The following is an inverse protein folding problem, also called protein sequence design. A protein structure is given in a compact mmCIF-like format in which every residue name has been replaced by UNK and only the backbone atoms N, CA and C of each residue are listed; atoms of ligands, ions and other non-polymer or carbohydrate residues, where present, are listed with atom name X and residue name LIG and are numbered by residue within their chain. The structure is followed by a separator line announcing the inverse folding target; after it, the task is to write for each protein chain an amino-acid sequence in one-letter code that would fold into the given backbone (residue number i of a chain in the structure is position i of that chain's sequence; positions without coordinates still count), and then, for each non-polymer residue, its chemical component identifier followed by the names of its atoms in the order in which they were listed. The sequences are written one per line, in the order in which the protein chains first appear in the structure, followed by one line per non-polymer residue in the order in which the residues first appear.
data_IF_174814091837
#
_entry.id   IF_174814091837
#
_cell.length_a   1.000
_cell.length_b   1.000
_cell.length_c   1.000
_cell.angle_alpha   90.00
_cell.angle_beta   90.00
_cell.angle_gamma   90.00
#
_symmetry.space_group_name_H-M   'P 1'
#
loop_
_entity.id
_entity.type
_entity.pdbx_description
1 polymer ?
#
# COMPACT_ATOMS: atom_id res chain seq x y z
N UNK A 1 -3.10 9.62 15.03
CA UNK A 1 -2.32 10.74 14.35
C UNK A 1 -0.67 11.22 14.26
N UNK A 2 -0.47 11.13 16.13
CA UNK A 2 0.78 10.59 16.13
C UNK A 2 1.95 9.88 15.28
N UNK A 3 1.26 8.51 15.74
CA UNK A 3 1.62 7.13 14.83
C UNK A 3 2.41 8.20 13.02
N UNK A 4 1.46 8.40 12.49
CA UNK A 4 1.64 9.25 11.05
C UNK A 4 2.55 10.55 11.09
N UNK A 5 2.83 10.99 11.98
CA UNK A 5 3.45 12.00 12.41
C UNK A 5 5.45 11.79 12.38
N UNK A 6 5.47 10.31 13.37
CA UNK A 6 7.02 9.57 13.54
C UNK A 6 7.06 8.50 12.54
N UNK A 7 6.06 7.66 11.78
CA UNK A 7 6.59 7.10 10.63
C UNK A 7 6.36 7.40 9.15
N UNK A 8 5.29 8.65 8.95
CA UNK A 8 5.00 9.19 7.64
C UNK A 8 3.92 8.41 7.15
N UNK A 9 3.47 7.36 7.79
CA UNK A 9 2.45 6.73 6.80
C UNK A 9 1.29 6.19 8.08
N UNK A 10 0.87 5.46 8.01
CA UNK A 10 -0.60 4.53 8.66
C UNK A 10 -0.79 3.09 8.61
N UNK A 11 0.38 2.46 8.03
CA UNK A 11 0.54 1.25 8.09
C UNK A 11 1.35 0.62 9.62
N UNK A 12 0.02 0.80 10.39
CA UNK A 12 1.07 0.23 11.74
C UNK A 12 1.11 -1.35 11.96
N UNK A 13 2.54 -1.47 12.28
CA UNK A 13 2.45 -3.03 12.64
C UNK A 13 2.61 -3.60 13.55
N UNK A 14 1.91 -5.21 13.60
CA UNK A 14 1.46 -5.90 14.04
C UNK A 14 2.55 -6.18 15.35
N UNK A 15 2.71 -5.17 16.47
CA UNK A 15 3.64 -5.80 17.34
C UNK A 15 3.43 -5.05 18.88
N UNK A 16 3.49 -5.71 19.57
CA UNK A 16 3.01 -6.03 21.50
C UNK A 16 2.38 -4.48 21.62
N UNK A 17 3.40 -3.29 21.06
CA UNK A 17 2.89 -2.19 21.42
C UNK A 17 1.98 -1.79 20.67
N UNK A 18 2.06 -2.03 19.45
CA UNK A 18 1.11 -1.03 18.47
C UNK A 18 -0.31 -1.97 18.35
N UNK A 19 -0.27 -3.16 19.25
CA UNK A 19 -1.49 -4.05 18.83
C UNK A 19 -3.14 -3.76 18.73
N UNK A 20 -3.29 -3.03 19.63
CA UNK A 20 -4.54 -2.18 19.59
C UNK A 20 -4.85 -1.12 18.55
N UNK A 21 -3.72 -0.58 17.90
CA UNK A 21 -3.53 0.65 17.22
C UNK A 21 -3.97 -0.28 15.58
N UNK A 22 -2.96 -1.25 15.67
CA UNK A 22 -3.03 -2.15 14.08
C UNK A 22 -4.55 -2.69 14.17
N UNK A 23 -5.14 -3.62 14.99
CA UNK A 23 -6.36 -3.90 15.07
C UNK A 23 -7.18 -3.24 14.70
N UNK A 24 -7.85 -1.56 15.51
CA UNK A 24 -8.23 -0.69 15.13
C UNK A 24 -8.40 -0.57 13.40
N UNK A 25 -7.09 -0.21 13.11
CA UNK A 25 -6.61 0.95 11.96
C UNK A 25 -7.23 -0.50 11.16
N UNK A 26 -6.86 -2.17 11.25
CA UNK A 26 -7.61 -2.75 10.07
C UNK A 26 -9.03 -3.06 10.34
N UNK A 27 -9.93 -3.03 11.18
CA UNK A 27 -11.03 -2.85 11.05
C UNK A 27 -11.56 -1.95 10.35
N UNK A 28 -11.46 -0.52 10.50
CA UNK A 28 -11.06 0.37 10.11
C UNK A 28 -11.09 0.20 8.16
N UNK A 29 -10.14 -0.77 7.77
CA UNK A 29 -10.24 -0.77 6.18
C UNK A 29 -10.88 -1.58 6.00
N UNK A 30 -11.26 -3.00 7.15
CA UNK A 30 -11.83 -4.01 6.54
C UNK A 30 -13.42 -3.10 6.16
N UNK A 31 -14.09 -2.72 7.32
CA UNK A 31 -15.81 -1.54 6.79
C UNK A 31 -15.76 -0.60 6.31
N UNK A 32 -14.20 0.22 5.45
CA UNK A 32 -14.68 0.50 4.60
C UNK A 32 -14.45 0.01 3.21
N UNK A 33 -13.94 -1.75 3.15
CA UNK A 33 -14.20 -2.46 1.64
C UNK A 33 -15.52 -2.96 1.63
N UNK A 34 -16.50 -3.16 2.87
CA UNK A 34 -17.22 -3.66 2.97
C UNK A 34 -18.46 -2.46 2.14
N UNK A 35 -18.10 -1.37 2.82
CA UNK A 35 -18.86 -0.31 2.51
C UNK A 35 -19.09 -0.03 0.60
N UNK A 36 -18.01 -0.43 0.12
CA UNK A 36 -17.91 0.05 -1.28
C UNK A 36 -18.22 -1.09 -1.73
N UNK A 37 -18.50 -2.34 -1.41
CA UNK A 37 -19.27 -3.76 -2.30
C UNK A 37 -20.59 -3.35 -1.41
N UNK A 38 -21.49 -2.03 -0.88
CA UNK A 38 -22.58 -2.34 -0.65
C UNK A 38 -22.72 -3.33 0.71
N UNK A 39 -21.90 -3.99 1.53
CA UNK A 39 -22.66 -4.51 2.22
C UNK A 39 -22.27 -4.35 3.69
N UNK A 40 -21.72 -2.79 3.70
CA UNK A 40 -21.18 -2.59 4.89
C UNK A 40 -21.91 -1.30 5.18
N UNK A 41 -22.49 -1.63 6.63
CA UNK A 41 -23.68 -0.91 7.35
C UNK A 41 -23.32 0.39 8.12
N UNK A 42 -22.02 0.36 8.71
CA UNK A 42 -21.16 0.57 9.84
C UNK A 42 -20.43 1.82 9.73
N UNK A 43 -19.85 1.65 8.46
CA UNK A 43 -18.87 3.19 8.13
C UNK A 43 -19.94 4.34 7.03
N UNK A 44 -19.79 5.18 7.85
CA UNK A 44 -21.05 6.47 6.64
C UNK A 44 -19.36 7.36 6.01
N UNK A 45 -20.21 8.23 5.27
CA UNK A 45 -19.10 8.98 4.41
C UNK A 45 -18.89 10.25 5.82
N UNK A 46 -19.57 10.66 6.72
CA UNK A 46 -18.72 11.37 7.47
C UNK A 46 -17.57 10.52 8.31
N UNK A 47 -17.47 9.44 8.48
CA UNK A 47 -16.55 8.50 9.06
C UNK A 47 -14.74 8.36 8.23
N UNK A 48 -15.62 8.02 7.06
CA UNK A 48 -14.47 8.40 5.90
C UNK A 48 -14.00 9.88 5.72
N UNK A 49 -14.71 10.78 5.70
CA UNK A 49 -14.39 11.99 5.44
C UNK A 49 -13.29 12.77 6.69
N UNK A 50 -13.55 12.11 8.22
CA UNK A 50 -12.77 12.79 9.12
C UNK A 50 -11.55 11.49 9.01
N UNK A 51 -11.60 10.67 8.80
CA UNK A 51 -10.08 9.71 8.72
C UNK A 51 -9.27 10.00 7.60
N UNK A 52 -9.80 10.65 6.07
CA UNK A 52 -9.31 11.16 5.11
C UNK A 52 -8.88 12.17 5.33
N UNK A 53 -9.34 13.28 6.07
CA UNK A 53 -8.80 14.36 6.62
C UNK A 53 -7.58 14.35 8.10
N UNK A 54 -7.29 12.94 7.98
CA UNK A 54 -6.17 13.02 9.00
C UNK A 54 -4.76 12.52 8.30
N UNK A 55 -5.16 12.26 6.95
CA UNK A 55 -4.91 11.36 6.02
C UNK A 55 -4.28 9.90 6.60
N UNK A 56 -5.60 9.29 6.72
CA UNK A 56 -5.41 7.60 7.09
C UNK A 56 -5.64 6.97 5.88
N UNK A 57 -4.71 6.28 5.20
CA UNK A 57 -4.59 5.47 4.51
C UNK A 57 -5.34 3.81 4.30
N UNK A 58 -6.78 3.88 3.43
CA UNK A 58 -7.16 2.82 3.67
C UNK A 58 -7.03 1.80 3.15
N UNK A 59 -6.18 1.76 1.82
CA UNK A 59 -5.37 0.75 1.36
C UNK A 59 -4.16 -0.16 2.46
N UNK A 60 -4.32 -1.50 2.31
CA UNK A 60 -3.46 -2.13 3.49
C UNK A 60 -2.11 -2.00 3.23
N UNK A 61 -1.61 -3.20 4.26
CA UNK A 61 0.09 -2.94 4.47
C UNK A 61 1.41 -2.64 3.21
N UNK A 62 0.64 -2.81 1.86
CA UNK A 62 1.56 -3.44 0.74
C UNK A 62 1.44 -1.78 0.14
N UNK A 63 0.94 -1.01 0.34
CA UNK A 63 0.94 0.55 0.07
C UNK A 63 2.13 1.55 0.56
N UNK A 64 2.09 1.26 1.68
CA UNK A 64 3.58 1.76 1.95
C UNK A 64 4.97 0.99 1.25
N UNK A 65 4.98 -0.06 1.66
CA UNK A 65 6.15 -1.36 0.99
C UNK A 65 6.14 -0.99 -0.39
N UNK A 66 5.13 -0.41 -1.18
CA UNK A 66 5.28 -0.35 -3.06
C UNK A 66 5.78 1.15 -2.70
N UNK A 67 5.29 1.84 -2.16
CA UNK A 67 5.99 3.31 -2.31
C UNK A 67 7.50 3.49 -1.98
N UNK A 68 7.78 2.88 -1.06
CA UNK A 68 9.35 2.84 -0.37
C UNK A 68 9.97 1.58 -1.74
N UNK A 69 9.37 0.69 -2.35
CA UNK A 69 10.46 0.18 -3.00
C UNK A 69 10.29 0.86 -4.67
N UNK A 70 9.13 1.51 -4.99
CA UNK A 70 9.15 2.29 -6.25
C UNK A 70 10.28 3.47 -5.79
N UNK A 71 10.22 4.16 -4.92
CA UNK A 71 11.37 5.02 -4.82
C UNK A 71 12.60 4.26 -4.59
N UNK A 72 13.21 3.34 -4.06
CA UNK A 72 14.05 2.24 -4.25
C UNK A 72 14.70 2.20 -5.55
N UNK A 73 13.71 1.63 -6.53
CA UNK A 73 13.55 1.50 -7.87
C UNK A 73 14.25 3.11 -8.92
N UNK A 74 13.33 3.78 -8.61
CA UNK A 74 13.89 5.31 -8.99
C UNK A 74 15.22 5.57 -8.80
N UNK A 75 15.33 5.38 -7.39
CA UNK A 75 17.00 6.30 -7.00
C UNK A 75 17.74 4.84 -7.84
N UNK A 76 17.74 3.84 -8.06
CA UNK A 76 18.37 2.97 -8.56
C UNK A 76 18.40 3.27 -10.22
N UNK A 77 17.71 3.60 -11.19
CA UNK A 77 17.42 3.94 -12.22
C UNK A 77 18.85 5.59 -12.01
N UNK A 78 18.16 6.29 -11.14
CA UNK A 78 18.63 8.00 -11.11
C UNK A 78 20.08 7.59 -11.16
N UNK A 79 21.07 6.32 -10.38
CA UNK A 79 22.40 6.48 -10.26
C UNK A 79 23.08 5.49 -11.25
N UNK A 80 22.31 4.82 -11.81
CA UNK A 80 22.74 3.47 -12.79
C UNK A 80 22.31 3.75 -14.24
N UNK A 81 21.12 4.39 -14.23
CA UNK A 81 20.26 4.43 -15.84
C UNK A 81 19.50 3.68 -15.74
N UNK A 82 18.50 3.52 -16.54
CA UNK A 82 17.57 2.96 -17.03
C UNK A 82 17.61 1.49 -17.30
N UNK A 83 18.12 0.55 -16.62
CA UNK A 83 18.55 -1.13 -16.64
C UNK A 83 18.32 -2.01 -15.96
N UNK A 84 18.45 -3.27 -16.55
CA UNK A 84 18.33 -4.24 -15.81
C UNK A 84 19.01 -4.32 -14.09
N UNK A 85 18.25 -4.91 -13.04
CA UNK A 85 18.76 -4.79 -12.00
C UNK A 85 19.14 -5.79 -11.52
N UNK A 86 20.21 -5.73 -11.24
CA UNK A 86 21.20 -6.79 -10.87
C UNK A 86 20.69 -7.87 -9.65
N UNK A 87 20.88 -9.07 -10.66
CA UNK A 87 20.07 -10.48 -8.96
C UNK A 87 20.84 -10.12 -7.56
N UNK A 88 22.28 -9.38 -7.83
CA UNK A 88 22.85 -9.10 -6.47
C UNK A 88 22.12 -8.27 -5.47
N UNK A 89 21.05 -7.52 -5.93
CA UNK A 89 19.76 -7.18 -4.86
C UNK A 89 18.93 -8.03 -5.12
N UNK A 90 18.65 -8.77 -4.87
CA UNK A 90 17.90 -9.82 -4.82
C UNK A 90 16.14 -9.03 -3.94
N UNK A 91 15.88 -8.42 -3.43
CA UNK A 91 14.48 -7.64 -2.97
C UNK A 91 14.11 -6.79 -3.79
N UNK A 92 14.96 -5.70 -4.40
CA UNK A 92 14.22 -4.95 -5.60
C UNK A 92 14.66 -5.49 -6.87
N UNK A 93 15.32 -6.98 -7.25
CA UNK A 93 15.13 -7.44 -8.22
C UNK A 93 13.90 -8.38 -8.57
N UNK A 94 13.73 -8.83 -7.01
CA UNK A 94 12.45 -9.91 -7.24
C UNK A 94 10.88 -9.01 -7.40
N UNK A 95 11.56 -7.46 -6.41
CA UNK A 95 9.72 -6.71 -6.90
C UNK A 95 9.20 -6.20 -8.13
N UNK A 96 10.83 -5.84 -8.94
CA UNK A 96 10.36 -5.16 -9.98
C UNK A 96 10.00 -6.32 -10.86
N UNK A 97 10.27 -7.30 -10.97
CA UNK A 97 9.86 -9.01 -11.77
C UNK A 97 8.52 -8.81 -11.50
N UNK A 98 7.90 -8.96 -10.01
CA UNK A 98 6.37 -8.73 -10.07
C UNK A 98 6.07 -7.46 -10.14
N UNK A 99 5.94 -6.42 -10.27
CA UNK A 99 5.49 -5.46 -10.62
C UNK A 99 5.50 -5.97 -12.26
N UNK A 100 6.19 -6.29 -13.44
CA UNK A 100 6.34 -6.52 -14.44
C UNK A 100 5.05 -7.16 -14.97
N UNK A 101 5.45 -8.85 -14.33
CA UNK A 101 4.22 -9.37 -14.60
C UNK A 101 2.51 -8.82 -14.04
N UNK A 102 2.47 -8.01 -12.95
CA UNK A 102 1.16 -7.74 -12.47
C UNK A 102 1.05 -6.54 -13.46
N UNK A 103 1.62 -6.13 -14.09
CA UNK A 103 1.39 -4.95 -15.35
C UNK A 103 0.96 -6.02 -16.54
N UNK A 104 2.00 -7.45 -17.07
CA UNK A 104 1.35 -8.10 -18.15
C UNK A 104 0.05 -8.71 -18.20
N UNK A 105 -0.65 -9.26 -16.93
CA UNK A 105 -1.68 -9.10 -16.27
C UNK A 105 -2.96 -8.37 -16.61
N UNK A 106 -2.59 -7.00 -16.21
CA UNK A 106 -3.59 -6.21 -16.62
C UNK A 106 -3.69 -5.69 -17.83
N UNK A 107 -3.30 -5.53 -18.70
CA UNK A 107 -2.82 -5.55 -19.99
C UNK A 107 -3.32 -6.69 -20.63
N UNK A 108 -3.59 -7.73 -20.47
CA UNK A 108 -4.39 -8.99 -20.62
C UNK A 108 -5.64 -9.09 -20.04
N UNK A 109 -5.79 -8.34 -19.51
CA UNK A 109 -7.35 -8.02 -18.75
C UNK A 109 -7.40 -8.92 -17.75
N UNK A 110 -6.78 -10.26 -17.19
CA UNK A 110 -6.38 -10.67 -16.40
C UNK A 110 -6.70 -10.20 -14.77
N UNK A 111 -7.28 -10.73 -13.90
CA UNK A 111 -7.35 -10.46 -12.49
C UNK A 111 -5.88 -10.25 -12.20
N UNK A 112 -5.81 -8.73 -11.70
CA UNK A 112 -4.50 -7.97 -11.13
C UNK A 112 -4.80 -7.30 -9.45
N UNK A 113 -3.75 -7.25 -8.89
CA UNK A 113 -3.54 -6.14 -7.62
C UNK A 113 -3.51 -4.68 -8.58
N UNK A 114 -3.12 -4.83 -9.70
CA UNK A 114 -2.34 -3.27 -10.36
C UNK A 114 -4.01 -2.40 -10.06
N UNK A 115 -3.69 -0.83 -9.78
CA UNK A 115 -4.52 0.26 -9.88
C UNK A 115 -4.41 1.23 -10.78
N UNK A 116 -4.84 1.49 -10.98
CA UNK A 116 -4.86 3.06 -12.44
C UNK A 116 -4.00 4.14 -11.62
N UNK A 117 -3.19 3.80 -10.42
CA UNK A 117 -2.16 4.75 -9.65
C UNK A 117 -1.02 3.74 -9.45
N UNK A 118 -0.61 2.62 -9.71
CA UNK A 118 0.34 1.32 -9.77
C UNK A 118 0.74 0.89 -11.11
#
# INVERSE_FOLDING_TARGET
KEFKATHGHTDVPNTRENKQLFIWASSQRDNNKKHKEGKGIWINEARIRKLKAIGFEWRSKDTYKWKMRFGELRDFHKKYGVGPIPRTKKTLYRWARRQKKEYEKYVNGEKTNMDEER
#
